data_IF_291856975713
#
_entry.id   IF_291856975713
#
_cell.length_a   1.000
_cell.length_b   1.000
_cell.length_c   1.000
_cell.angle_alpha   90.00
_cell.angle_beta   90.00
_cell.angle_gamma   90.00
#
_symmetry.space_group_name_H-M   'P 1'
#
loop_
_entity.id
_entity.type
_entity.pdbx_description
1 polymer ?
#
# COMPACT_ATOMS: atom_id res chain seq x y z
N UNK A 1 -18.11 31.25 -6.37
CA UNK A 1 -18.48 29.90 -6.61
C UNK A 1 -16.93 29.28 -6.96
N UNK A 2 -16.39 28.61 -5.62
CA UNK A 2 -15.23 28.23 -5.55
C UNK A 2 -14.76 27.18 -6.38
N UNK A 3 -14.01 27.19 -7.36
CA UNK A 3 -13.47 26.78 -8.66
C UNK A 3 -11.98 25.76 -7.67
N UNK A 4 -11.95 25.00 -7.03
CA UNK A 4 -10.90 24.17 -6.95
C UNK A 4 -10.82 23.31 -8.01
N UNK A 5 -11.21 23.79 -9.39
CA UNK A 5 -10.55 22.40 -10.74
C UNK A 5 -9.24 22.08 -10.32
N UNK A 6 -8.97 20.40 -9.90
CA UNK A 6 -7.89 20.08 -9.94
C UNK A 6 -6.28 20.40 -9.63
N UNK A 7 -6.51 20.70 -8.45
CA UNK A 7 -4.98 20.83 -7.82
C UNK A 7 -4.47 19.46 -7.81
N UNK A 8 -3.47 19.27 -9.35
CA UNK A 8 -3.15 17.96 -9.08
C UNK A 8 -2.23 18.12 -7.85
N UNK A 9 -2.68 18.03 -6.77
CA UNK A 9 -1.55 17.43 -5.53
C UNK A 9 -0.65 16.57 -5.80
N UNK A 10 0.72 17.27 -6.17
CA UNK A 10 2.02 16.58 -6.54
C UNK A 10 1.99 15.51 -5.39
N UNK A 11 1.37 13.93 -6.14
CA UNK A 11 1.24 12.74 -5.16
C UNK A 11 2.70 12.30 -4.88
N UNK A 12 3.43 12.27 -6.43
CA UNK A 12 4.85 12.14 -6.06
C UNK A 12 5.72 12.78 -5.00
N UNK A 13 5.46 13.95 -4.26
CA UNK A 13 5.54 15.19 -3.33
C UNK A 13 5.58 13.79 -1.85
N UNK A 14 4.11 14.15 -1.89
CA UNK A 14 3.88 13.12 -0.48
C UNK A 14 4.01 11.55 -0.54
N UNK A 15 4.31 10.94 -1.54
CA UNK A 15 4.73 9.45 -2.21
C UNK A 15 6.73 9.86 -1.60
N UNK A 16 7.07 11.01 -1.72
CA UNK A 16 8.47 10.97 -1.65
C UNK A 16 9.09 11.23 -0.09
N UNK A 17 7.87 12.19 0.46
CA UNK A 17 7.79 12.31 1.70
C UNK A 17 7.12 11.07 2.71
N UNK A 18 6.51 9.67 1.84
CA UNK A 18 6.92 8.61 2.14
C UNK A 18 8.05 7.81 2.27
N UNK A 19 9.10 7.96 3.48
CA UNK A 19 9.70 6.55 3.43
C UNK A 19 9.49 5.38 3.19
N UNK A 20 8.75 5.39 2.13
CA UNK A 20 8.64 3.58 1.99
C UNK A 20 10.21 2.80 1.49
N UNK A 21 9.54 1.63 1.32
CA UNK A 21 10.72 0.26 1.41
C UNK A 21 11.11 0.48 -0.48
N UNK A 22 12.09 0.44 -0.82
CA UNK A 22 12.83 1.04 -2.50
C UNK A 22 11.81 -0.21 -3.43
N UNK A 23 11.53 -1.53 -2.72
CA UNK A 23 10.74 -2.49 -3.72
C UNK A 23 9.23 -1.76 -3.45
N UNK A 24 8.21 -1.28 -2.51
CA UNK A 24 7.10 -0.30 -2.43
C UNK A 24 7.10 0.39 -3.25
N UNK A 25 8.03 1.58 -3.73
CA UNK A 25 8.23 2.31 -4.59
C UNK A 25 8.15 1.91 -6.43
N UNK A 26 8.90 0.76 -6.50
CA UNK A 26 8.98 0.11 -7.69
C UNK A 26 7.42 -0.69 -8.08
N UNK A 27 7.02 -1.72 -6.82
CA UNK A 27 5.74 -1.41 -7.10
C UNK A 27 5.02 -0.92 -7.13
N UNK A 28 4.40 0.03 -6.57
CA UNK A 28 3.92 1.44 -7.11
C UNK A 28 3.84 1.24 -8.42
N UNK A 29 4.77 2.06 -9.11
CA UNK A 29 5.16 2.51 -10.24
C UNK A 29 4.63 1.65 -11.23
N UNK A 30 4.81 0.61 -11.23
CA UNK A 30 4.47 -0.89 -11.91
C UNK A 30 3.17 -1.16 -12.07
N UNK A 31 2.14 -1.04 -11.02
CA UNK A 31 0.52 -0.94 -10.90
C UNK A 31 0.21 0.01 -11.08
N UNK A 32 0.94 1.71 -11.33
CA UNK A 32 0.34 2.53 -11.69
C UNK A 32 0.22 2.22 -13.39
N UNK A 33 1.23 1.64 -13.91
CA UNK A 33 1.20 1.31 -15.36
C UNK A 33 0.33 0.56 -15.58
N UNK A 34 0.09 -0.15 -15.26
CA UNK A 34 -1.30 -1.60 -14.97
C UNK A 34 -2.59 -0.89 -15.02
N UNK A 35 -2.54 -0.05 -14.09
CA UNK A 35 -3.89 0.26 -14.08
C UNK A 35 -4.64 0.47 -14.72
N UNK A 36 -6.46 0.20 -14.90
CA UNK A 36 -7.21 0.57 -15.60
C UNK A 36 -7.42 1.57 -15.11
N UNK A 37 -8.04 2.72 -16.31
CA UNK A 37 -9.12 4.18 -15.25
C UNK A 37 -9.99 3.71 -14.30
N UNK A 38 -9.98 5.10 -13.07
CA UNK A 38 -10.15 4.08 -11.99
C UNK A 38 -9.02 3.35 -11.06
N UNK A 39 -8.25 3.13 -11.10
CA UNK A 39 -7.09 2.64 -10.39
C UNK A 39 -7.00 0.98 -10.34
N UNK A 40 -8.05 0.32 -10.77
CA UNK A 40 -8.32 -1.18 -10.86
C UNK A 40 -7.24 -1.72 -11.07
N UNK A 41 -6.79 -3.05 -10.80
CA UNK A 41 -5.87 -3.40 -11.25
C UNK A 41 -5.69 -5.03 -10.77
N UNK A 42 -5.55 -5.75 -12.27
CA UNK A 42 -5.75 -7.32 -12.32
C UNK A 42 -4.31 -8.00 -12.59
N UNK A 43 -3.62 -8.46 -11.97
CA UNK A 43 -2.04 -8.80 -11.97
C UNK A 43 -2.34 -9.55 -10.23
N UNK A 44 -0.98 -10.85 -10.64
CA UNK A 44 -0.83 -11.55 -9.38
C UNK A 44 0.42 -10.96 -9.19
N UNK A 45 1.07 -11.73 -7.50
CA UNK A 45 1.98 -11.11 -6.85
C UNK A 45 3.31 -11.98 -7.69
N UNK A 46 3.11 -13.22 -8.39
CA UNK A 46 4.18 -14.50 -8.98
C UNK A 46 4.56 -12.97 -9.96
N UNK A 47 3.58 -12.80 -11.03
CA UNK A 47 4.03 -11.64 -11.66
C UNK A 47 4.58 -10.65 -11.84
N UNK A 48 4.35 -9.72 -10.49
CA UNK A 48 4.86 -8.84 -10.03
C UNK A 48 6.34 -8.92 -9.84
N UNK A 49 6.14 -10.06 -9.48
CA UNK A 49 7.71 -10.22 -8.39
C UNK A 49 8.25 -10.72 -9.83
N UNK A 50 8.27 -11.38 -10.90
CA UNK A 50 9.12 -11.78 -12.02
C UNK A 50 9.25 -10.33 -13.23
N UNK A 51 8.35 -9.52 -13.58
CA UNK A 51 8.35 -7.94 -14.08
C UNK A 51 9.62 -7.38 -13.53
N UNK A 52 9.84 -7.15 -11.55
CA UNK A 52 10.02 -6.48 -10.99
C UNK A 52 12.10 -7.15 -10.66
N UNK A 53 12.21 -8.34 -10.97
CA UNK A 53 13.05 -9.03 -11.06
C UNK A 53 13.01 -9.41 -8.77
N UNK A 54 12.13 -9.19 -8.09
CA UNK A 54 11.79 -9.17 -6.82
C UNK A 54 11.66 -10.86 -6.38
N UNK A 55 11.54 -11.08 -5.39
CA UNK A 55 10.70 -12.70 -4.56
C UNK A 55 9.78 -12.04 -4.37
N UNK A 56 8.84 -13.02 -4.08
CA UNK A 56 7.49 -13.15 -3.59
C UNK A 56 7.47 -12.36 -2.38
N UNK A 57 8.13 -12.53 -1.50
CA UNK A 57 8.30 -12.15 -0.05
C UNK A 57 8.41 -10.47 -0.16
N UNK A 58 9.42 -9.91 -1.26
CA UNK A 58 9.71 -8.43 -1.28
C UNK A 58 8.31 -8.13 -1.92
N UNK A 59 7.80 -8.46 -2.70
CA UNK A 59 6.52 -8.22 -3.30
C UNK A 59 5.48 -8.37 -2.43
N UNK A 60 5.29 -9.48 -1.34
CA UNK A 60 4.54 -9.05 -0.49
C UNK A 60 4.85 -7.80 0.56
N UNK A 61 5.87 -7.87 0.96
CA UNK A 61 6.28 -6.89 1.98
C UNK A 61 6.03 -5.03 1.23
N UNK A 62 6.22 -5.49 0.39
CA UNK A 62 6.03 -4.19 -0.63
C UNK A 62 4.65 -3.43 -1.00
N UNK A 63 3.66 -4.32 -1.42
CA UNK A 63 1.98 -4.45 -0.93
C UNK A 63 1.81 -4.38 0.11
N UNK A 64 2.41 -4.96 1.12
CA UNK A 64 1.84 -4.45 2.48
C UNK A 64 2.30 -2.50 3.06
N UNK A 65 3.43 -2.39 2.85
CA UNK A 65 3.84 -1.13 2.89
C UNK A 65 2.93 -0.37 2.23
N UNK A 66 2.44 -0.39 0.54
CA UNK A 66 1.56 0.57 0.37
C UNK A 66 0.44 0.54 0.41
N UNK A 67 -0.35 -0.91 1.31
CA UNK A 67 -1.71 -0.54 1.90
C UNK A 67 -1.54 -0.29 3.30
N UNK A 68 -0.56 -0.14 3.97
CA UNK A 68 -0.15 0.86 5.17
C UNK A 68 0.01 1.96 5.02
N UNK A 69 0.64 2.79 3.64
CA UNK A 69 0.42 4.09 3.19
C UNK A 69 -0.84 4.29 2.60
N UNK A 70 -2.15 3.92 2.25
CA UNK A 70 -3.23 4.11 2.13
C UNK A 70 -3.23 4.18 -0.05
N UNK A 71 -1.50 3.90 -0.44
CA UNK A 71 -1.91 3.80 -1.99
C UNK A 71 -1.69 2.82 -2.67
N UNK A 72 -1.92 1.47 -1.92
CA UNK A 72 -3.10 0.37 -3.04
C UNK A 72 -3.44 -0.65 -2.30
N UNK A 73 -4.60 -0.63 -2.24
CA UNK A 73 -5.80 -1.35 -1.34
C UNK A 73 -5.54 -2.90 -2.17
N UNK A 74 -5.64 -4.13 -1.10
CA UNK A 74 -5.92 -5.30 -1.85
C UNK A 74 -7.01 -5.61 -1.53
N UNK A 75 -7.95 -6.02 -2.80
CA UNK A 75 -9.75 -6.61 -2.90
C UNK A 75 -9.80 -7.51 -2.85
N UNK A 76 -8.82 -8.35 -3.80
CA UNK A 76 -8.93 -10.08 -2.97
C UNK A 76 -7.74 -10.45 -4.01
N UNK A 77 -7.19 -12.01 -4.01
CA UNK A 77 -6.52 -12.25 -4.68
C UNK A 77 -6.00 -11.50 -5.92
N UNK A 78 -4.78 -11.28 -6.55
CA UNK A 78 -4.24 -10.66 -8.04
C UNK A 78 -5.41 -9.62 -8.16
N UNK A 79 -5.95 -8.31 -7.40
CA UNK A 79 -7.10 -7.65 -7.80
C UNK A 79 -6.19 -6.72 -6.59
N UNK A 80 -5.99 -5.34 -7.16
CA UNK A 80 -5.65 -4.44 -6.17
C UNK A 80 -6.03 -3.31 -6.49
N UNK A 81 -6.63 -2.03 -6.03
CA UNK A 81 -7.43 -0.83 -5.88
C UNK A 81 -6.08 0.19 -5.70
N UNK A 82 -5.76 1.28 -6.94
CA UNK A 82 -5.02 2.24 -6.28
C UNK A 82 -5.95 3.57 -5.66
N UNK A 83 -5.20 4.00 -4.80
CA UNK A 83 -5.60 5.18 -4.07
C UNK A 83 -6.26 6.22 -5.38
N UNK A 84 -7.53 6.63 -5.18
CA UNK A 84 -8.60 7.35 -6.35
C UNK A 84 -7.87 9.01 -6.36
N UNK A 85 -6.51 9.47 -5.79
CA UNK A 85 -6.01 10.76 -5.98
C UNK A 85 -4.68 10.00 -6.57
N UNK A 86 -4.20 8.98 -6.71
CA UNK A 86 -3.02 8.04 -7.07
C UNK A 86 -3.80 7.71 -9.04
N UNK A 87 -4.83 6.98 -9.04
CA UNK A 87 -5.48 6.82 -10.09
C UNK A 87 -5.77 7.89 -11.22
N UNK A 88 -5.12 6.97 -13.02
CA UNK A 88 -5.63 7.46 -13.73
C UNK A 88 -7.46 7.26 -14.19
N UNK A 89 -7.94 8.45 -15.04
CA UNK A 89 -9.47 8.40 -15.55
C UNK A 89 -9.68 8.92 -16.53
N UNK A 90 -10.67 8.41 -17.42
CA UNK A 90 -10.61 8.74 -18.74
C UNK A 90 -11.29 10.47 -18.67
N UNK A 91 -11.65 10.65 -17.65
CA UNK A 91 -12.60 11.85 -17.25
C UNK A 91 -12.13 12.68 -16.58
N UNK A 92 -11.97 14.08 -16.03
CA UNK A 92 -11.69 15.05 -15.19
C UNK A 92 -13.32 14.30 -14.03
N UNK A 93 -14.42 14.32 -14.60
CA UNK A 93 -15.42 14.32 -13.92
C UNK A 93 -15.06 12.91 -13.08
N UNK A 94 -15.43 11.69 -13.49
CA UNK A 94 -14.76 10.66 -12.75
C UNK A 94 -13.69 10.44 -11.74
N UNK A 95 -12.84 11.66 -11.91
CA UNK A 95 -11.84 11.34 -11.35
C UNK A 95 -12.48 12.78 -9.83
N UNK A 96 -13.00 13.49 -10.00
CA UNK A 96 -13.48 14.55 -8.82
C UNK A 96 -14.63 13.59 -8.18
N UNK A 97 -15.36 12.73 -8.76
CA UNK A 97 -16.39 11.89 -8.41
C UNK A 97 -15.50 11.07 -7.76
N UNK A 98 -14.73 10.28 -7.88
CA UNK A 98 -14.30 9.07 -6.95
C UNK A 98 -13.50 9.98 -5.94
N UNK A 99 -12.80 11.23 -5.99
CA UNK A 99 -12.55 11.56 -4.74
C UNK A 99 -13.55 12.25 -3.55
N UNK A 100 -14.14 12.49 -4.25
CA UNK A 100 -15.53 12.88 -3.38
C UNK A 100 -15.77 12.04 -2.78
N UNK A 101 -16.37 10.74 -3.37
CA UNK A 101 -16.47 9.59 -3.04
C UNK A 101 -15.74 8.77 -1.66
N UNK A 102 -14.40 9.08 -1.99
CA UNK A 102 -13.42 8.15 -1.13
C UNK A 102 -13.53 9.00 0.17
N UNK A 103 -13.26 8.12 1.70
CA UNK A 103 -13.10 8.27 2.94
C UNK A 103 -12.35 9.61 3.37
N UNK A 104 -12.81 10.90 4.47
CA UNK A 104 -11.83 11.71 4.16
C UNK A 104 -10.36 11.17 4.57
N UNK A 105 -10.52 10.14 5.52
CA UNK A 105 -8.52 9.61 6.23
C UNK A 105 -8.11 9.38 5.43
N UNK A 106 -8.64 8.32 4.41
CA UNK A 106 -7.83 7.83 2.56
C UNK A 106 -7.19 8.92 2.05
N UNK A 107 -8.02 10.02 1.94
CA UNK A 107 -7.17 11.49 1.16
C UNK A 107 -5.60 11.58 1.63
N UNK A 108 -5.09 11.50 0.73
CA UNK A 108 -3.38 11.74 0.62
C UNK A 108 -3.18 13.16 0.95
N UNK A 109 -3.97 14.10 0.96
CA UNK A 109 -3.79 15.51 1.10
C UNK A 109 -4.40 15.77 2.28
N UNK A 110 -4.27 15.19 3.55
CA UNK A 110 -4.39 15.46 5.19
C UNK A 110 -3.00 15.91 5.15
N UNK A 111 -2.69 17.19 6.01
CA UNK A 111 -1.90 17.31 6.87
C UNK A 111 -0.87 16.45 7.66
N UNK A 112 -1.74 15.48 8.28
CA UNK A 112 -1.52 13.92 9.41
C UNK A 112 -1.59 12.75 8.31
N UNK A 113 -1.27 12.88 7.32
CA UNK A 113 -0.98 11.76 6.43
C UNK A 113 -0.09 10.63 6.56
N UNK A 114 1.38 12.03 6.55
CA UNK A 114 2.40 11.29 6.50
C UNK A 114 2.73 10.48 8.34
N UNK A 115 2.13 11.04 8.77
CA UNK A 115 2.47 10.61 10.54
C UNK A 115 1.57 9.69 10.88
N UNK A 116 0.07 9.57 10.05
CA UNK A 116 -0.78 8.26 10.17
C UNK A 116 -0.04 7.07 9.81
N UNK A 117 0.83 7.47 8.50
CA UNK A 117 1.69 6.43 7.38
C UNK A 117 2.50 5.61 8.82
N UNK A 118 3.04 6.40 9.24
CA UNK A 118 4.70 6.04 10.26
C UNK A 118 4.03 5.53 11.25
N UNK A 119 2.59 5.94 12.11
CA UNK A 119 2.17 5.27 13.31
C UNK A 119 1.62 3.57 12.59
N UNK A 120 1.17 3.71 11.26
CA UNK A 120 0.96 2.40 11.00
C UNK A 120 2.46 1.68 10.89
N UNK A 121 3.32 1.98 10.32
CA UNK A 121 4.11 1.25 10.26
C UNK A 121 4.98 0.66 11.18
N UNK A 122 5.03 1.96 12.60
CA UNK A 122 5.55 1.02 13.84
C UNK A 122 4.31 0.04 14.16
N UNK A 123 2.90 0.44 14.41
CA UNK A 123 2.01 -0.25 14.90
C UNK A 123 2.31 -2.03 14.17
N UNK A 124 2.82 -1.79 12.75
CA UNK A 124 2.69 -3.12 12.21
C UNK A 124 4.42 -4.17 12.61
N UNK A 125 4.94 -3.32 12.85
CA UNK A 125 6.11 -3.71 13.40
C UNK A 125 6.33 -4.28 14.85
N UNK A 126 5.61 -3.69 15.59
CA UNK A 126 5.79 -4.10 16.54
C UNK A 126 4.63 -5.58 16.64
N UNK A 127 3.72 -5.13 16.22
CA UNK A 127 3.08 -7.10 15.78
C UNK A 127 3.77 -7.92 15.16
N UNK A 128 4.71 -7.56 14.31
CA UNK A 128 5.23 -8.70 13.70
C UNK A 128 6.52 -8.98 14.60
N UNK A 129 7.41 -8.65 15.94
CA UNK A 129 7.63 -8.76 16.92
C UNK A 129 6.84 -9.32 17.55
N UNK A 130 5.76 -9.22 18.22
CA UNK A 130 5.49 -9.81 19.04
C UNK A 130 4.73 -11.83 18.67
N UNK A 131 4.29 -11.49 17.25
CA UNK A 131 4.40 -12.93 16.74
C UNK A 131 5.73 -13.94 16.61
N UNK A 132 6.81 -13.00 16.27
CA UNK A 132 8.32 -13.61 16.22
C UNK A 132 8.38 -14.45 17.26
N UNK A 133 8.39 -13.80 18.88
CA UNK A 133 8.20 -13.93 20.10
C UNK A 133 7.06 -14.95 20.74
N UNK A 134 6.16 -15.25 20.26
CA UNK A 134 5.09 -16.00 20.46
C UNK A 134 5.57 -17.24 20.00
N UNK A 135 5.85 -17.07 18.45
CA UNK A 135 6.36 -18.40 18.01
C UNK A 135 7.77 -19.11 18.51
N UNK A 136 8.76 -18.10 18.94
CA UNK A 136 9.66 -18.78 19.49
C UNK A 136 9.31 -19.54 20.72
N UNK A 137 8.78 -19.21 22.01
CA UNK A 137 8.12 -19.49 23.07
C UNK A 137 7.50 -20.93 22.59
N UNK A 138 6.68 -20.78 21.93
CA UNK A 138 5.93 -21.92 21.15
C UNK A 138 6.80 -23.35 21.15
N UNK A 139 8.06 -22.93 19.88
CA UNK A 139 9.00 -23.79 19.75
C UNK A 139 9.89 -24.20 20.99
N UNK A 140 10.04 -23.22 21.62
CA UNK A 140 10.87 -23.69 22.97
C UNK A 140 9.62 -24.42 23.91
N UNK A 141 8.65 -24.64 24.11
CA UNK A 141 8.20 -25.44 24.80
C UNK A 141 7.76 -26.76 24.25
N UNK A 142 7.98 -26.80 22.92
CA UNK A 142 7.89 -28.05 22.15
C UNK A 142 8.76 -28.80 21.96
N UNK A 143 9.69 -28.34 22.09
CA UNK A 143 11.07 -29.21 22.46
C UNK A 143 11.61 -29.37 23.87
N UNK A 144 11.28 -28.62 24.52
CA UNK A 144 11.17 -28.92 26.23
C UNK A 144 10.43 -30.44 26.05
N UNK A 145 9.13 -30.65 25.66
CA UNK A 145 8.42 -31.61 25.75
C UNK A 145 8.81 -32.96 24.82
N UNK A 146 9.47 -32.54 23.88
CA UNK A 146 9.72 -33.81 23.36
C UNK A 146 11.33 -34.19 23.59
N UNK A 147 11.98 -33.98 24.67
CA UNK A 147 13.48 -34.13 25.43
C UNK A 147 13.20 -34.67 26.82
N UNK A 148 11.58 -34.45 27.29
CA UNK A 148 11.08 -35.13 28.77
C UNK A 148 10.22 -36.11 28.46
#
# INVERSE_FOLDING_TARGET
MSGLHFAAVNAEGIVADLDLLPAAYRVLLKLRAHSEPGGRIEIDQGTIAQMLGLSRTAVNAALRDLDLALLVKKQRAGVYQLNAMLAAYASPEDAIAAVKAMPKDERLNSTDFVDRYRRAVAAYQDQLAEKRRRRDDAKRRQNLKAVS
#
